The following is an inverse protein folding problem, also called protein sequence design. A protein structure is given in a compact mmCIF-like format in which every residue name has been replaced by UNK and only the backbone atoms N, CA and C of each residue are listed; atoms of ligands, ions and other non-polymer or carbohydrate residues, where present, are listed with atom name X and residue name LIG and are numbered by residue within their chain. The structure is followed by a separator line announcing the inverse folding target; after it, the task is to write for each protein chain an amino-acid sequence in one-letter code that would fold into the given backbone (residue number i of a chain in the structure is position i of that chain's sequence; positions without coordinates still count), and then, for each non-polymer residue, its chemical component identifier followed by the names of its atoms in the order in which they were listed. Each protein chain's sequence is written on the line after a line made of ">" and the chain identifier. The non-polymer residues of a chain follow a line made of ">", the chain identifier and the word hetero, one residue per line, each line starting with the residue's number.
data_IF_271731641923
#
_entry.id   IF_271731641923
#
_cell.length_a   1.000
_cell.length_b   1.000
_cell.length_c   1.000
_cell.angle_alpha   90.00
_cell.angle_beta   90.00
_cell.angle_gamma   90.00
#
_symmetry.space_group_name_H-M   'P 1'
#
loop_
_entity.id
_entity.type
_entity.pdbx_description
1 polymer ?
2 polymer ?
3 non-polymer ?
4 water ?
#
loop_
_entity_poly.entity_id
_entity_poly.type
_entity_poly.pdbx_seq_one_letter_code
_entity_poly.pdbx_strand_id
1 'polyribonucleotide' 'GCCCGCCUGUCACGCGGGC' ?
#
# COMPACT_ATOMS: atom_id res chain seq x y z
N UNK C 1 10.06 7.72 27.14
CA UNK C 1 8.97 6.79 27.40
C UNK C 1 8.98 5.60 26.46
N UNK C 2 8.24 4.56 26.84
CA UNK C 2 8.22 3.31 26.10
C UNK C 2 6.84 3.14 25.50
N UNK C 3 6.69 3.46 24.23
CA UNK C 3 5.39 3.35 23.56
C UNK C 3 5.26 2.12 22.70
N UNK C 4 5.98 1.04 23.03
CA UNK C 4 6.08 -0.08 22.10
C UNK C 4 4.80 -0.90 21.98
N UNK C 5 3.97 -1.00 23.05
CA UNK C 5 2.74 -1.79 22.90
C UNK C 5 1.70 -1.05 22.07
N UNK C 6 1.66 0.26 22.20
CA UNK C 6 0.84 1.07 21.30
C UNK C 6 1.30 0.92 19.87
N UNK C 7 2.62 0.88 19.66
CA UNK C 7 3.15 0.72 18.30
C UNK C 7 2.72 -0.62 17.73
N UNK C 8 2.72 -1.66 18.56
CA UNK C 8 2.21 -2.93 18.05
C UNK C 8 0.71 -2.92 17.88
N UNK C 9 -0.01 -2.16 18.72
CA UNK C 9 -1.45 -2.07 18.57
C UNK C 9 -1.83 -1.50 17.21
N UNK C 10 -1.17 -0.42 16.79
CA UNK C 10 -1.49 0.19 15.51
C UNK C 10 -1.16 -0.74 14.37
N UNK C 11 -0.04 -1.46 14.48
CA UNK C 11 0.36 -2.33 13.38
C UNK C 11 -0.62 -3.49 13.25
N UNK C 12 -1.10 -3.99 14.38
CA UNK C 12 -1.97 -5.14 14.34
C UNK C 12 -3.43 -4.75 14.14
N UNK C 13 -3.82 -3.51 14.49
CA UNK C 13 -5.25 -3.22 14.55
C UNK C 13 -5.73 -1.91 13.93
N UNK C 14 -4.91 -1.16 13.20
CA UNK C 14 -5.30 0.15 12.69
C UNK C 14 -5.03 0.19 11.20
N UNK C 15 -6.00 0.66 10.43
CA UNK C 15 -5.80 0.98 9.01
C UNK C 15 -6.72 2.17 8.77
N UNK C 16 -6.13 3.37 8.75
CA UNK C 16 -6.92 4.59 8.75
C UNK C 16 -7.94 4.59 7.61
N UNK C 17 -7.48 4.33 6.38
CA UNK C 17 -8.30 4.45 5.19
C UNK C 17 -8.22 3.12 4.43
N UNK C 18 -9.01 2.13 4.83
CA UNK C 18 -8.93 0.81 4.19
C UNK C 18 -9.28 0.91 2.71
N UNK C 19 -8.71 0.00 1.92
CA UNK C 19 -8.86 0.04 0.46
C UNK C 19 -10.02 -0.84 0.00
N UNK C 20 -10.54 -1.65 0.89
CA UNK C 20 -11.77 -2.36 0.59
C UNK C 20 -12.25 -2.88 1.92
N UNK C 21 -13.37 -3.58 1.89
CA UNK C 21 -13.76 -4.17 3.16
C UNK C 21 -14.22 -5.60 2.97
N UNK C 22 -13.77 -6.23 1.89
CA UNK C 22 -14.15 -7.57 1.49
C UNK C 22 -13.06 -8.57 1.83
N UNK C 23 -13.25 -9.82 1.37
CA UNK C 23 -12.27 -10.86 1.62
C UNK C 23 -10.90 -10.49 1.02
N UNK C 24 -10.89 -9.89 -0.17
CA UNK C 24 -9.62 -9.52 -0.77
C UNK C 24 -8.85 -8.63 0.19
N UNK C 25 -9.53 -7.61 0.71
CA UNK C 25 -8.91 -6.67 1.64
C UNK C 25 -8.34 -7.40 2.86
N UNK C 26 -9.11 -8.33 3.43
CA UNK C 26 -8.62 -9.09 4.58
C UNK C 26 -7.36 -9.87 4.23
N UNK C 27 -7.45 -10.71 3.20
CA UNK C 27 -6.30 -11.55 2.84
C UNK C 27 -5.10 -10.70 2.41
N UNK C 28 -5.36 -9.52 1.83
CA UNK C 28 -4.30 -8.60 1.47
C UNK C 28 -3.61 -8.02 2.70
N UNK C 29 -4.39 -7.46 3.63
CA UNK C 29 -3.84 -6.77 4.80
C UNK C 29 -3.31 -7.74 5.84
N UNK C 30 -3.85 -8.96 5.90
CA UNK C 30 -3.33 -9.94 6.85
C UNK C 30 -1.95 -10.40 6.41
N UNK C 31 -1.71 -10.42 5.09
CA UNK C 31 -0.38 -10.70 4.60
C UNK C 31 0.50 -9.47 4.76
N UNK C 32 -0.06 -8.29 4.45
CA UNK C 32 0.71 -7.05 4.54
C UNK C 32 1.15 -6.73 5.97
N UNK C 33 0.41 -7.16 6.98
CA UNK C 33 0.81 -6.91 8.36
C UNK C 33 1.54 -8.09 8.96
N UNK C 34 1.87 -9.10 8.14
CA UNK C 34 2.69 -10.24 8.52
C UNK C 34 2.01 -11.23 9.43
N UNK C 35 0.73 -11.03 9.75
CA UNK C 35 -0.05 -11.88 10.64
C UNK C 35 -0.30 -13.26 10.09
N UNK C 36 0.13 -13.57 8.87
CA UNK C 36 -0.20 -14.85 8.25
C UNK C 36 0.85 -15.94 8.41
N UNK C 37 1.48 -16.15 9.57
CA UNK C 37 2.38 -17.30 9.61
C UNK C 37 2.74 -17.70 11.04
N UNK C 38 1.92 -18.52 11.72
CA UNK C 38 0.68 -19.12 11.24
C UNK C 38 -0.43 -18.09 11.12
N UNK C 39 -1.50 -18.54 10.48
CA UNK C 39 -2.71 -17.75 10.32
C UNK C 39 -3.23 -17.36 11.68
N UNK C 40 -3.38 -16.06 11.91
CA UNK C 40 -4.05 -15.67 13.13
C UNK C 40 -5.52 -16.05 13.03
N UNK C 41 -6.06 -16.53 14.15
CA UNK C 41 -7.42 -17.02 14.20
C UNK C 41 -8.38 -15.98 13.66
N UNK C 42 -8.30 -14.78 14.22
CA UNK C 42 -9.18 -13.70 13.88
C UNK C 42 -8.46 -12.42 14.25
N UNK C 43 -8.71 -11.37 13.48
CA UNK C 43 -8.06 -10.11 13.78
C UNK C 43 -8.94 -9.00 13.24
N UNK C 44 -9.17 -7.98 14.04
CA UNK C 44 -10.03 -6.87 13.64
C UNK C 44 -9.23 -5.59 13.47
N UNK C 45 -9.54 -4.86 12.41
CA UNK C 45 -8.94 -3.56 12.12
C UNK C 45 -9.92 -2.43 12.37
N UNK C 46 -9.40 -1.32 12.91
CA UNK C 46 -10.16 -0.09 13.11
C UNK C 46 -9.75 0.94 12.07
N UNK C 47 -10.75 1.63 11.52
CA UNK C 47 -10.61 2.70 10.52
C UNK C 47 -10.91 4.04 11.18
N UNK C 48 -10.66 5.13 10.47
CA UNK C 48 -10.79 6.42 11.07
C UNK C 48 -9.43 6.97 11.47
N UNK C 49 -9.48 8.01 12.27
CA UNK C 49 -8.30 8.70 12.77
C UNK C 49 -7.84 8.08 14.09
N UNK C 50 -6.58 8.33 14.45
CA UNK C 50 -6.02 7.76 15.65
C UNK C 50 -6.57 8.40 16.91
N UNK C 51 -6.82 9.72 16.87
CA UNK C 51 -7.21 10.42 18.10
C UNK C 51 -8.50 9.85 18.67
N UNK C 52 -9.44 9.42 17.82
CA UNK C 52 -10.68 8.86 18.33
C UNK C 52 -10.38 7.64 19.16
N UNK C 53 -9.40 6.85 18.74
CA UNK C 53 -9.06 5.60 19.42
C UNK C 53 -8.28 5.86 20.69
N UNK C 54 -7.35 6.81 20.66
CA UNK C 54 -6.61 7.14 21.88
C UNK C 54 -7.56 7.67 22.95
N UNK C 55 -8.61 8.38 22.54
CA UNK C 55 -9.54 9.00 23.48
C UNK C 55 -10.35 7.99 24.27
N UNK C 56 -10.42 6.74 23.82
CA UNK C 56 -11.10 5.71 24.59
C UNK C 56 -10.48 5.51 25.96
N UNK C 57 -9.21 5.89 26.10
CA UNK C 57 -8.46 5.76 27.34
C UNK C 57 -8.70 6.93 28.28
N UNK C 58 -9.34 8.01 27.82
CA UNK C 58 -9.71 9.13 28.66
C UNK C 58 -11.23 9.18 28.70
N UNK C 59 -11.75 10.12 29.50
CA UNK C 59 -13.19 10.30 29.61
C UNK C 59 -13.80 10.92 28.38
N UNK C 60 -12.98 11.49 27.50
CA UNK C 60 -13.51 12.09 26.27
C UNK C 60 -14.31 11.05 25.48
N UNK C 61 -13.74 9.85 25.28
CA UNK C 61 -14.39 8.86 24.43
C UNK C 61 -14.41 7.47 25.07
N UNK C 62 -14.33 7.37 26.39
CA UNK C 62 -14.22 6.06 27.00
C UNK C 62 -14.89 5.93 28.35
N UNK C 63 -15.26 4.70 28.67
CA UNK C 63 -15.86 4.32 29.94
C UNK C 63 -15.32 2.96 30.37
N UNK C 64 -15.21 2.72 31.67
CA UNK C 64 -14.88 1.36 32.12
C UNK C 64 -15.91 0.38 31.62
N UNK C 65 -15.45 -0.70 31.01
CA UNK C 65 -16.31 -1.73 30.45
C UNK C 65 -16.28 -3.02 31.24
N UNK C 66 -15.09 -3.50 31.60
CA UNK C 66 -14.92 -4.76 32.29
C UNK C 66 -13.48 -4.91 32.73
N UNK C 67 -13.23 -5.09 34.03
CA UNK C 67 -11.87 -5.33 34.52
C UNK C 67 -10.95 -4.20 34.06
N UNK C 68 -9.90 -4.47 33.28
CA UNK C 68 -8.93 -3.48 32.84
C UNK C 68 -9.20 -3.02 31.39
N UNK C 69 -10.46 -2.99 30.99
CA UNK C 69 -10.87 -2.67 29.63
C UNK C 69 -11.80 -1.47 29.61
N UNK C 70 -11.86 -0.79 28.48
CA UNK C 70 -12.69 0.40 28.35
C UNK C 70 -13.45 0.32 27.04
N UNK C 71 -14.74 0.70 27.07
CA UNK C 71 -15.55 0.75 25.86
C UNK C 71 -15.61 2.18 25.36
N UNK C 72 -15.52 2.34 24.04
CA UNK C 72 -15.59 3.66 23.43
C UNK C 72 -17.01 4.19 23.52
N UNK C 73 -17.14 5.52 23.59
CA UNK C 73 -18.46 6.13 23.51
C UNK C 73 -18.97 6.11 22.08
N UNK C 74 -18.14 6.48 21.11
CA UNK C 74 -18.53 6.47 19.70
C UNK C 74 -18.33 5.09 19.08
N UNK C 75 -18.97 4.87 17.94
CA UNK C 75 -18.78 3.64 17.20
C UNK C 75 -17.68 3.87 16.16
N UNK C 76 -17.08 2.77 15.70
CA UNK C 76 -16.02 2.83 14.72
C UNK C 76 -16.41 1.97 13.54
N UNK C 77 -16.07 2.43 12.35
CA UNK C 77 -15.94 1.50 11.23
C UNK C 77 -14.82 0.53 11.57
N UNK C 78 -15.13 -0.77 11.53
CA UNK C 78 -14.14 -1.81 11.79
C UNK C 78 -14.32 -2.91 10.76
N UNK C 79 -13.27 -3.68 10.52
CA UNK C 79 -13.36 -4.88 9.69
C UNK C 79 -12.77 -6.05 10.44
N UNK C 80 -13.53 -7.15 10.55
CA UNK C 80 -13.04 -8.36 11.19
C UNK C 80 -12.77 -9.43 10.15
N UNK C 81 -11.55 -9.96 10.21
CA UNK C 81 -11.08 -11.02 9.32
C UNK C 81 -10.98 -12.32 10.11
N UNK C 82 -11.73 -13.33 9.67
CA UNK C 82 -11.69 -14.65 10.30
C UNK C 82 -11.04 -15.67 9.36
N UNK C 83 -10.34 -16.65 9.94
CA UNK C 83 -9.69 -17.69 9.15
C UNK C 83 -10.73 -18.67 8.59
N UNK C 84 -10.47 -19.22 7.40
CA UNK C 84 -11.48 -20.05 6.73
C UNK C 84 -11.34 -21.55 6.97
N UNK C 85 -10.16 -22.12 6.73
CA UNK C 85 -10.03 -23.57 6.80
C UNK C 85 -9.92 -24.15 8.20
N UNK C 86 -9.20 -23.45 9.07
CA UNK C 86 -8.95 -23.87 10.43
C UNK C 86 -7.52 -24.31 10.66
N UNK C 87 -6.83 -24.68 9.60
CA UNK C 87 -5.44 -25.03 9.69
C UNK C 87 -4.63 -23.76 9.91
N UNK C 88 -3.91 -23.62 11.02
CA UNK C 88 -3.06 -22.43 11.23
C UNK C 88 -2.05 -22.18 10.10
N UNK C 89 -1.82 -23.15 9.23
CA UNK C 89 -0.80 -23.14 8.19
C UNK C 89 -1.31 -22.55 6.87
N UNK C 90 -0.41 -21.80 6.23
CA UNK C 90 -0.75 -21.18 4.95
C UNK C 90 -1.19 -22.19 3.94
N UNK C 91 -2.01 -21.79 2.94
CA UNK C 91 -2.47 -20.41 2.67
C UNK C 91 -3.44 -19.95 3.73
N UNK C 92 -3.47 -18.65 4.04
CA UNK C 92 -4.33 -18.12 5.09
C UNK C 92 -5.49 -17.45 4.37
N UNK C 93 -6.60 -18.19 4.24
CA UNK C 93 -7.82 -17.64 3.69
C UNK C 93 -8.62 -16.94 4.78
N UNK C 94 -9.12 -15.75 4.49
CA UNK C 94 -9.89 -15.01 5.48
C UNK C 94 -11.22 -14.59 4.87
N UNK C 95 -12.24 -14.52 5.71
CA UNK C 95 -13.53 -13.94 5.38
C UNK C 95 -13.73 -12.71 6.25
N UNK C 96 -14.28 -11.66 5.64
CA UNK C 96 -14.42 -10.33 6.21
C UNK C 96 -15.86 -10.10 6.67
N UNK C 97 -16.00 -9.50 7.86
CA UNK C 97 -17.26 -8.96 8.39
C UNK C 97 -16.97 -7.52 8.73
N UNK C 98 -17.44 -6.60 7.88
CA UNK C 98 -17.34 -5.19 8.19
C UNK C 98 -18.39 -4.87 9.23
N UNK C 99 -18.14 -3.84 10.05
CA UNK C 99 -19.07 -3.52 11.09
C UNK C 99 -19.02 -2.05 11.42
N UNK C 100 -19.89 -1.66 12.35
CA UNK C 100 -19.90 -0.29 12.85
C UNK C 100 -20.37 -0.44 14.29
N UNK C 101 -19.45 -0.32 15.23
CA UNK C 101 -19.81 -0.55 16.63
C UNK C 101 -18.75 0.02 17.53
N UNK C 102 -18.99 -0.05 18.84
CA UNK C 102 -17.99 0.39 19.79
C UNK C 102 -16.87 -0.62 19.88
N UNK C 103 -15.65 -0.12 20.11
CA UNK C 103 -14.49 -0.99 20.31
C UNK C 103 -14.11 -0.95 21.78
N UNK C 104 -13.58 -2.06 22.25
CA UNK C 104 -13.06 -2.23 23.60
C UNK C 104 -11.55 -2.38 23.53
N UNK C 105 -10.84 -1.70 24.44
CA UNK C 105 -9.40 -1.70 24.47
C UNK C 105 -8.95 -1.70 25.92
N UNK C 106 -7.75 -2.26 26.15
CA UNK C 106 -7.03 -2.00 27.40
C UNK C 106 -6.08 -0.82 27.18
N UNK C 107 -5.88 -0.04 28.24
CA UNK C 107 -5.12 1.20 28.15
C UNK C 107 -4.02 1.23 29.18
N UNK C 108 -2.85 1.70 28.77
CA UNK C 108 -1.73 2.02 29.67
C UNK C 108 -1.22 3.40 29.25
N UNK C 109 -1.08 4.31 30.21
CA UNK C 109 -0.46 5.62 29.95
C UNK C 109 -1.20 6.39 28.85
N UNK C 110 -2.54 6.28 28.86
CA UNK C 110 -3.36 6.98 27.89
C UNK C 110 -3.30 6.42 26.49
N UNK C 111 -2.94 5.16 26.33
CA UNK C 111 -2.75 4.63 25.01
C UNK C 111 -3.36 3.23 24.96
N UNK C 112 -4.06 2.89 23.88
CA UNK C 112 -4.50 1.49 23.71
C UNK C 112 -3.31 0.55 23.50
N UNK C 113 -3.21 -0.45 24.37
CA UNK C 113 -2.18 -1.47 24.26
C UNK C 113 -2.74 -2.83 23.82
N UNK C 114 -4.05 -3.05 23.90
CA UNK C 114 -4.62 -4.30 23.44
C UNK C 114 -6.06 -4.05 23.03
N UNK C 115 -6.55 -4.91 22.13
CA UNK C 115 -7.94 -4.88 21.72
C UNK C 115 -8.66 -6.10 22.30
N UNK C 116 -9.87 -5.91 22.82
CA UNK C 116 -10.71 -7.04 23.22
C UNK C 116 -11.37 -7.64 21.97
N UNK C 117 -10.67 -8.59 21.37
CA UNK C 117 -11.01 -9.23 20.12
C UNK C 117 -12.22 -10.15 20.22
N UNK C 118 -12.64 -10.51 21.44
CA UNK C 118 -13.74 -11.46 21.59
C UNK C 118 -15.06 -10.90 21.07
N UNK C 119 -15.33 -9.61 21.30
CA UNK C 119 -16.61 -9.02 20.89
C UNK C 119 -16.82 -9.15 19.38
N UNK C 120 -15.75 -9.38 18.62
CA UNK C 120 -15.87 -9.52 17.18
C UNK C 120 -16.06 -10.99 16.77
N UNK C 121 -16.11 -11.92 17.72
CA UNK C 121 -16.41 -13.27 17.32
C UNK C 121 -17.85 -13.33 16.90
N UNK C 122 -18.66 -12.45 17.49
CA UNK C 122 -20.08 -12.33 17.21
C UNK C 122 -20.27 -11.44 15.99
N UNK C 123 -20.82 -11.95 14.88
CA UNK C 123 -20.95 -11.12 13.69
C UNK C 123 -22.25 -10.35 13.74
N UNK D 1 10.29 -11.60 -27.59
CA UNK D 1 10.71 -12.57 -26.58
C UNK D 1 11.63 -11.87 -25.59
N UNK D 2 12.89 -12.30 -25.56
CA UNK D 2 13.94 -11.62 -24.80
C UNK D 2 14.46 -10.42 -25.60
N UNK D 3 13.54 -9.48 -25.81
CA UNK D 3 13.83 -8.15 -26.30
C UNK D 3 14.55 -7.37 -25.21
N UNK D 4 15.86 -7.10 -25.42
CA UNK D 4 16.64 -6.37 -24.42
C UNK D 4 16.01 -5.03 -24.06
N UNK D 5 15.42 -4.33 -25.05
CA UNK D 5 14.83 -3.01 -24.79
C UNK D 5 13.58 -3.13 -23.91
N UNK D 6 12.81 -4.20 -24.07
CA UNK D 6 11.73 -4.44 -23.13
C UNK D 6 12.29 -4.60 -21.71
N UNK D 7 13.33 -5.44 -21.55
CA UNK D 7 13.93 -5.69 -20.23
C UNK D 7 14.63 -4.43 -19.70
N UNK D 8 15.15 -3.58 -20.60
CA UNK D 8 15.67 -2.29 -20.17
C UNK D 8 14.53 -1.38 -19.70
N UNK D 9 13.35 -1.51 -20.34
CA UNK D 9 12.18 -0.77 -19.90
C UNK D 9 11.84 -1.13 -18.45
N UNK D 10 11.82 -2.42 -18.14
CA UNK D 10 11.44 -2.85 -16.80
C UNK D 10 12.48 -2.36 -15.80
N UNK D 11 13.75 -2.37 -16.17
CA UNK D 11 14.74 -1.93 -15.21
C UNK D 11 14.53 -0.49 -14.82
N UNK D 12 14.09 0.34 -15.76
CA UNK D 12 13.96 1.75 -15.51
C UNK D 12 12.52 2.22 -15.22
N UNK D 13 11.51 1.37 -15.45
CA UNK D 13 10.15 1.87 -15.36
C UNK D 13 9.17 0.90 -14.69
N UNK D 14 9.64 -0.16 -14.04
CA UNK D 14 8.73 -1.13 -13.43
C UNK D 14 9.15 -1.52 -12.01
N UNK D 15 8.21 -1.42 -11.07
CA UNK D 15 8.42 -1.93 -9.71
C UNK D 15 7.07 -2.42 -9.21
N UNK D 16 6.90 -3.74 -9.18
CA UNK D 16 5.62 -4.38 -8.94
C UNK D 16 4.94 -3.88 -7.66
N UNK D 17 5.57 -4.09 -6.51
CA UNK D 17 4.99 -3.72 -5.22
C UNK D 17 6.01 -2.88 -4.48
N UNK D 18 5.98 -1.56 -4.68
CA UNK D 18 6.98 -0.69 -4.06
C UNK D 18 6.89 -0.71 -2.53
N UNK D 19 8.07 -0.76 -1.89
CA UNK D 19 8.20 -0.85 -0.43
C UNK D 19 8.06 0.51 0.26
N UNK D 20 8.15 1.60 -0.50
CA UNK D 20 7.76 2.93 -0.10
C UNK D 20 7.39 3.72 -1.35
N UNK D 21 6.99 4.98 -1.16
CA UNK D 21 6.74 5.89 -2.28
C UNK D 21 7.18 7.32 -1.97
N UNK D 22 8.16 7.48 -1.07
CA UNK D 22 8.67 8.78 -0.65
C UNK D 22 9.98 9.06 -1.39
N UNK D 23 10.69 10.10 -0.95
CA UNK D 23 11.99 10.43 -1.53
C UNK D 23 13.02 9.32 -1.30
N UNK D 24 13.00 8.70 -0.12
CA UNK D 24 13.90 7.58 0.17
C UNK D 24 13.68 6.44 -0.82
N UNK D 25 12.41 6.08 -1.06
CA UNK D 25 12.12 5.03 -2.03
C UNK D 25 12.71 5.36 -3.39
N UNK D 26 12.58 6.62 -3.82
CA UNK D 26 13.17 7.05 -5.07
C UNK D 26 14.70 6.89 -5.04
N UNK D 27 15.34 7.48 -4.03
CA UNK D 27 16.79 7.51 -3.96
C UNK D 27 17.39 6.11 -3.87
N UNK D 28 16.68 5.18 -3.24
CA UNK D 28 17.12 3.80 -3.23
C UNK D 28 16.95 3.15 -4.60
N UNK D 29 15.74 3.22 -5.17
CA UNK D 29 15.45 2.48 -6.41
C UNK D 29 16.14 3.13 -7.59
N UNK D 30 16.37 4.45 -7.52
CA UNK D 30 17.03 5.16 -8.61
C UNK D 30 18.51 4.80 -8.65
N UNK D 31 19.04 4.30 -7.55
CA UNK D 31 20.41 3.83 -7.47
C UNK D 31 20.46 2.34 -7.78
N UNK D 32 19.48 1.59 -7.28
CA UNK D 32 19.42 0.15 -7.55
C UNK D 32 19.30 -0.13 -9.03
N UNK D 33 18.71 0.76 -9.80
CA UNK D 33 18.51 0.51 -11.22
C UNK D 33 19.57 1.20 -12.07
N UNK D 34 20.62 1.71 -11.43
CA UNK D 34 21.78 2.25 -12.13
C UNK D 34 21.59 3.61 -12.76
N UNK D 35 20.46 4.26 -12.50
CA UNK D 35 20.14 5.57 -13.04
C UNK D 35 20.87 6.71 -12.32
N UNK D 36 21.86 6.42 -11.47
CA UNK D 36 22.59 7.44 -10.70
C UNK D 36 24.05 7.61 -11.14
N UNK D 37 24.34 7.53 -12.46
CA UNK D 37 25.71 7.79 -12.92
C UNK D 37 25.76 8.05 -14.42
N UNK D 38 25.51 9.29 -14.85
CA UNK D 38 25.16 10.46 -14.03
C UNK D 38 23.71 10.40 -13.51
N UNK D 39 23.29 11.29 -12.62
CA UNK D 39 21.91 11.29 -12.16
C UNK D 39 20.96 11.43 -13.33
N UNK D 40 20.06 10.47 -13.47
CA UNK D 40 19.00 10.70 -14.45
C UNK D 40 18.09 11.80 -13.92
N UNK D 41 17.72 12.71 -14.81
CA UNK D 41 16.96 13.88 -14.41
C UNK D 41 15.64 13.51 -13.74
N UNK D 42 14.85 12.69 -14.42
CA UNK D 42 13.53 12.31 -13.91
C UNK D 42 13.22 10.92 -14.44
N UNK D 43 12.52 10.15 -13.62
CA UNK D 43 12.21 8.81 -14.03
C UNK D 43 10.95 8.37 -13.30
N UNK D 44 10.05 7.72 -14.03
CA UNK D 44 8.81 7.21 -13.47
C UNK D 44 8.78 5.70 -13.47
N UNK D 45 8.33 5.14 -12.36
CA UNK D 45 8.10 3.70 -12.19
C UNK D 45 6.60 3.45 -12.17
N UNK D 46 6.18 2.33 -12.75
CA UNK D 46 4.79 1.89 -12.77
C UNK D 46 4.62 0.74 -11.78
N UNK D 47 3.52 0.73 -11.03
CA UNK D 47 3.28 -0.40 -10.12
C UNK D 47 2.09 -1.22 -10.60
N UNK D 48 1.97 -2.43 -10.05
CA UNK D 48 1.03 -3.43 -10.52
C UNK D 48 1.73 -4.58 -11.24
N UNK D 49 0.93 -5.37 -11.94
CA UNK D 49 1.46 -6.56 -12.60
C UNK D 49 2.04 -6.21 -13.96
N UNK D 50 2.87 -7.12 -14.48
CA UNK D 50 3.50 -6.84 -15.76
C UNK D 50 2.53 -7.05 -16.92
N UNK D 51 1.62 -8.01 -16.82
CA UNK D 51 0.73 -8.29 -17.94
C UNK D 51 -0.11 -7.07 -18.28
N UNK D 52 -0.56 -6.32 -17.27
CA UNK D 52 -1.37 -5.14 -17.55
C UNK D 52 -0.59 -4.15 -18.40
N UNK D 53 0.71 -4.06 -18.20
CA UNK D 53 1.50 -3.10 -18.94
C UNK D 53 1.78 -3.58 -20.36
N UNK D 54 2.10 -4.88 -20.51
CA UNK D 54 2.30 -5.44 -21.85
C UNK D 54 1.01 -5.38 -22.65
N UNK D 55 -0.15 -5.53 -21.98
CA UNK D 55 -1.43 -5.50 -22.66
C UNK D 55 -1.73 -4.15 -23.27
N UNK D 56 -1.01 -3.11 -22.84
CA UNK D 56 -1.16 -1.79 -23.45
C UNK D 56 -0.77 -1.86 -24.92
N UNK D 57 0.17 -2.74 -25.25
CA UNK D 57 0.69 -2.84 -26.60
C UNK D 57 -0.27 -3.55 -27.55
N UNK D 58 -1.40 -4.02 -27.02
CA UNK D 58 -2.43 -4.63 -27.85
C UNK D 58 -3.76 -3.95 -27.58
N UNK D 59 -4.85 -4.49 -28.15
CA UNK D 59 -6.16 -3.84 -28.02
C UNK D 59 -6.70 -3.96 -26.61
N UNK D 60 -6.44 -5.07 -25.91
CA UNK D 60 -7.01 -5.28 -24.58
C UNK D 60 -6.94 -4.04 -23.72
N UNK D 61 -5.74 -3.44 -23.62
CA UNK D 61 -5.49 -2.34 -22.69
C UNK D 61 -4.76 -1.18 -23.36
N UNK D 62 -4.87 -1.04 -24.67
CA UNK D 62 -4.14 0.00 -25.37
C UNK D 62 -4.93 0.64 -26.49
N UNK D 63 -4.60 1.90 -26.77
CA UNK D 63 -5.16 2.71 -27.84
C UNK D 63 -4.06 3.56 -28.45
N UNK D 64 -4.17 3.90 -29.74
CA UNK D 64 -3.22 4.83 -30.36
C UNK D 64 -3.29 6.21 -29.70
N UNK D 65 -2.12 6.74 -29.32
CA UNK D 65 -1.99 8.04 -28.69
C UNK D 65 -1.33 9.06 -29.61
N UNK D 66 -0.17 8.75 -30.18
CA UNK D 66 0.56 9.71 -31.03
C UNK D 66 1.26 8.95 -32.17
N UNK D 67 2.24 9.62 -32.79
CA UNK D 67 2.97 9.07 -33.94
C UNK D 67 3.46 7.64 -33.74
N UNK D 68 4.08 7.36 -32.59
CA UNK D 68 4.58 6.02 -32.31
C UNK D 68 4.37 5.70 -30.84
N UNK D 69 3.21 6.08 -30.31
CA UNK D 69 2.92 5.90 -28.88
C UNK D 69 1.56 5.26 -28.69
N UNK D 70 1.33 4.73 -27.50
CA UNK D 70 0.06 4.13 -27.12
C UNK D 70 -0.34 4.51 -25.70
N UNK D 71 -1.64 4.81 -25.49
CA UNK D 71 -2.16 5.17 -24.16
C UNK D 71 -2.89 3.96 -23.56
N UNK D 72 -2.68 3.73 -22.26
CA UNK D 72 -3.34 2.64 -21.57
C UNK D 72 -4.81 2.95 -21.33
N UNK D 73 -5.63 1.89 -21.32
CA UNK D 73 -7.05 2.12 -21.01
C UNK D 73 -7.28 2.38 -19.53
N UNK D 74 -6.75 1.54 -18.66
CA UNK D 74 -6.88 1.74 -17.22
C UNK D 74 -5.74 2.63 -16.69
N UNK D 75 -5.95 3.16 -15.49
CA UNK D 75 -4.94 3.96 -14.83
C UNK D 75 -4.02 3.08 -13.98
N UNK D 76 -2.83 3.60 -13.65
CA UNK D 76 -1.83 2.86 -12.88
C UNK D 76 -1.35 3.67 -11.69
N UNK D 77 -1.12 3.00 -10.56
CA UNK D 77 -0.27 3.58 -9.55
C UNK D 77 1.11 3.74 -10.14
N UNK D 78 1.65 4.95 -10.05
CA UNK D 78 2.98 5.24 -10.57
C UNK D 78 3.71 6.10 -9.55
N UNK D 79 5.03 6.08 -9.61
CA UNK D 79 5.83 6.99 -8.81
C UNK D 79 6.81 7.71 -9.72
N UNK D 80 6.82 9.03 -9.67
CA UNK D 80 7.79 9.81 -10.45
C UNK D 80 8.87 10.41 -9.53
N UNK D 81 10.15 10.17 -9.88
CA UNK D 81 11.29 10.65 -9.11
C UNK D 81 12.02 11.75 -9.88
N UNK D 82 12.10 12.94 -9.27
CA UNK D 82 12.70 14.10 -9.93
C UNK D 82 13.95 14.54 -9.18
N UNK D 83 15.01 14.82 -9.93
CA UNK D 83 16.28 15.21 -9.33
C UNK D 83 16.25 16.68 -8.93
N UNK D 84 16.77 16.98 -7.74
CA UNK D 84 16.88 18.36 -7.29
C UNK D 84 18.30 18.62 -6.79
N UNK D 85 18.68 19.90 -6.79
CA UNK D 85 20.02 20.34 -6.45
C UNK D 85 20.80 20.91 -7.62
N UNK D 86 20.56 20.41 -8.84
CA UNK D 86 21.27 20.92 -9.99
C UNK D 86 22.63 20.31 -10.24
N UNK D 87 22.96 19.20 -9.59
CA UNK D 87 24.26 18.56 -9.76
C UNK D 87 24.10 17.19 -10.39
N UNK D 88 24.64 16.95 -11.60
CA UNK D 88 24.50 15.63 -12.22
C UNK D 88 25.33 14.56 -11.56
N UNK D 89 26.11 14.91 -10.56
CA UNK D 89 27.01 13.91 -10.04
C UNK D 89 26.44 13.34 -8.74
N UNK D 90 26.46 12.03 -8.54
CA UNK D 90 25.94 11.48 -7.29
C UNK D 90 26.69 12.04 -6.11
N UNK D 91 26.05 12.13 -4.91
CA UNK D 91 24.70 11.66 -4.52
C UNK D 91 23.63 12.24 -5.42
N UNK D 92 22.64 11.42 -5.72
CA UNK D 92 21.62 11.76 -6.67
C UNK D 92 20.36 11.89 -5.82
N UNK D 93 20.25 13.03 -5.12
CA UNK D 93 19.06 13.33 -4.33
C UNK D 93 17.80 13.50 -5.17
N UNK D 94 16.71 12.86 -4.75
CA UNK D 94 15.45 12.90 -5.50
C UNK D 94 14.32 13.35 -4.60
N UNK D 95 13.27 13.86 -5.25
CA UNK D 95 11.98 14.08 -4.60
C UNK D 95 10.91 13.34 -5.40
N UNK D 96 10.03 12.64 -4.69
CA UNK D 96 9.06 11.70 -5.24
C UNK D 96 7.69 12.35 -5.38
N UNK D 97 7.03 12.06 -6.50
CA UNK D 97 5.61 12.43 -6.73
C UNK D 97 4.89 11.14 -7.12
N UNK D 98 4.17 10.53 -6.18
CA UNK D 98 3.34 9.38 -6.51
C UNK D 98 2.04 9.87 -7.15
N UNK D 99 1.45 9.02 -8.00
CA UNK D 99 0.29 9.43 -8.76
C UNK D 99 -0.53 8.23 -9.19
N UNK D 100 -1.61 8.53 -9.91
CA UNK D 100 -2.48 7.48 -10.43
C UNK D 100 -3.08 7.98 -11.75
N UNK D 101 -2.64 7.43 -12.87
CA UNK D 101 -3.16 7.86 -14.17
C UNK D 101 -2.78 6.86 -15.24
N UNK D 102 -3.25 7.15 -16.46
CA UNK D 102 -2.93 6.34 -17.62
C UNK D 102 -1.47 6.58 -18.01
N UNK D 103 -0.85 5.55 -18.60
CA UNK D 103 0.55 5.63 -19.00
C UNK D 103 0.66 5.52 -20.52
N UNK D 104 1.69 6.17 -21.07
CA UNK D 104 1.95 6.11 -22.50
C UNK D 104 3.25 5.36 -22.77
N UNK D 105 3.22 4.49 -23.77
CA UNK D 105 4.36 3.65 -24.12
C UNK D 105 4.49 3.49 -25.62
N UNK D 106 5.73 3.30 -26.08
CA UNK D 106 6.01 2.83 -27.43
C UNK D 106 6.11 1.32 -27.41
N UNK D 107 5.65 0.68 -28.49
CA UNK D 107 5.56 -0.78 -28.55
C UNK D 107 6.27 -1.33 -29.77
N UNK D 108 6.95 -2.47 -29.59
CA UNK D 108 7.61 -3.19 -30.68
C UNK D 108 7.32 -4.67 -30.51
N UNK D 109 6.60 -5.26 -31.47
CA UNK D 109 6.29 -6.70 -31.42
C UNK D 109 5.44 -7.04 -30.19
N UNK D 110 4.50 -6.17 -29.84
CA UNK D 110 3.65 -6.39 -28.68
C UNK D 110 4.30 -6.17 -27.32
N UNK D 111 5.35 -5.35 -27.26
CA UNK D 111 6.14 -5.12 -26.03
C UNK D 111 6.44 -3.64 -25.80
N UNK D 112 6.30 -3.17 -24.57
CA UNK D 112 6.73 -1.80 -24.24
C UNK D 112 8.25 -1.68 -24.29
N UNK D 113 8.74 -0.79 -25.12
CA UNK D 113 10.19 -0.55 -25.20
C UNK D 113 10.58 0.82 -24.67
N UNK D 114 9.62 1.72 -24.47
CA UNK D 114 9.89 3.02 -23.89
C UNK D 114 8.66 3.49 -23.17
N UNK D 115 8.86 4.37 -22.20
CA UNK D 115 7.79 5.05 -21.51
C UNK D 115 7.77 6.50 -22.01
N UNK D 116 6.57 7.03 -22.29
CA UNK D 116 6.51 8.45 -22.60
C UNK D 116 6.66 9.17 -21.27
N UNK D 117 7.93 9.44 -20.94
CA UNK D 117 8.30 10.03 -19.67
C UNK D 117 7.88 11.48 -19.59
N UNK D 118 7.50 12.09 -20.72
CA UNK D 118 7.15 13.51 -20.74
C UNK D 118 5.87 13.79 -19.97
N UNK D 119 4.87 12.92 -20.06
CA UNK D 119 3.63 13.23 -19.39
C UNK D 119 3.84 13.39 -17.87
N UNK D 120 4.94 12.90 -17.33
CA UNK D 120 5.17 12.98 -15.89
C UNK D 120 5.94 14.21 -15.44
N UNK D 121 6.38 15.07 -16.34
CA UNK D 121 7.00 16.35 -15.95
C UNK D 121 5.96 17.35 -15.47
N UNK D 122 4.72 17.18 -15.89
CA UNK D 122 3.59 18.07 -15.74
C UNK D 122 2.84 18.01 -14.40
N UNK D 123 2.52 16.82 -13.82
CA UNK D 123 1.71 16.65 -12.60
C UNK D 123 1.52 17.85 -11.67
#
# INVERSE_FOLDING_TARGET
>C
QDNSRYTHFLTQHYDAKPQGRDDRYCESIMRRRGLTSPCKDINTFIHGNKRSIKAICENKNGNPHRENLRISKSSFQVTTCKLHGGSPWPPCQYRATAGFRNVVVACENGLPVALDQSIFRRP
>D
QDNSRYTHFLTQHYDAKPQGRDDRYCESIMRRRGLTSPCKDINTFIHGNKRSIKAICENKNGNPHRENLRISKSSFQVTTCKLHGGSPWPPCQYRATAGFRNVVVACENGLPVALDQSIFRRP
#
